data_IF_479795347312
#
_entry.id   IF_479795347312
#
_cell.length_a   1.000
_cell.length_b   1.000
_cell.length_c   1.000
_cell.angle_alpha   90.00
_cell.angle_beta   90.00
_cell.angle_gamma   90.00
#
_symmetry.space_group_name_H-M   'P 1'
#
loop_
_entity.id
_entity.type
_entity.pdbx_description
1 polymer ?
#
# COMPACT_ATOMS: atom_id res chain seq x y z
N UNK A 1 7.73 7.63 12.94
CA UNK A 1 7.22 6.74 11.80
C UNK A 1 6.80 5.34 12.48
N UNK A 2 5.61 5.36 11.70
CA UNK A 2 4.92 3.70 12.15
C UNK A 2 4.71 2.66 11.20
N UNK A 3 4.94 3.23 9.88
CA UNK A 3 5.03 2.19 9.08
C UNK A 3 6.47 1.72 8.33
N UNK A 4 6.42 0.67 7.87
CA UNK A 4 7.97 0.04 7.62
C UNK A 4 7.81 0.12 6.15
N UNK A 5 8.75 -0.42 5.10
CA UNK A 5 9.04 0.05 4.03
C UNK A 5 7.72 -0.62 3.10
N UNK A 6 7.29 -1.64 3.57
CA UNK A 6 6.39 -3.38 2.56
C UNK A 6 5.54 -3.42 3.76
N UNK A 7 4.48 -2.76 3.02
CA UNK A 7 2.92 -2.99 3.34
C UNK A 7 2.24 -3.83 2.44
N UNK A 8 1.66 -5.00 3.54
CA UNK A 8 0.26 -5.78 2.90
C UNK A 8 -0.63 -4.89 3.40
N UNK A 9 -1.57 -4.24 2.86
CA UNK A 9 -2.94 -4.02 2.57
C UNK A 9 -4.29 -5.09 2.65
N UNK A 10 -4.80 -5.35 3.75
CA UNK A 10 -5.94 -6.31 3.78
C UNK A 10 -7.15 -5.36 3.43
N UNK A 11 -8.59 -5.66 2.78
CA UNK A 11 -9.15 -4.79 2.60
C UNK A 11 -10.20 -5.64 2.43
N UNK A 12 -10.97 -6.39 2.99
CA UNK A 12 -12.22 -7.20 3.56
C UNK A 12 -13.08 -6.84 3.21
N UNK A 13 -13.60 -5.50 3.63
CA UNK A 13 -14.66 -4.86 2.99
C UNK A 13 -14.59 -3.73 2.20
N UNK A 14 -13.11 -3.48 1.04
CA UNK A 14 -13.19 -3.15 -0.10
C UNK A 14 -12.73 -1.59 0.34
N UNK A 15 -12.95 -0.47 -0.64
CA UNK A 15 -12.37 0.37 -0.49
C UNK A 15 -13.25 1.30 0.82
N UNK A 16 -12.69 2.04 2.12
CA UNK A 16 -12.97 2.50 3.00
C UNK A 16 -12.47 4.11 3.27
N UNK A 17 -13.55 5.10 3.57
CA UNK A 17 -12.36 6.51 3.74
C UNK A 17 -11.67 7.27 3.95
N UNK A 18 -11.51 6.07 5.13
CA UNK A 18 -10.14 5.54 5.89
C UNK A 18 -9.20 5.92 5.43
N UNK A 19 -9.13 4.76 4.15
CA UNK A 19 -8.14 4.86 3.11
C UNK A 19 -7.18 5.81 3.10
N UNK A 20 -7.90 7.10 2.57
CA UNK A 20 -7.19 8.34 2.45
C UNK A 20 -6.69 8.59 3.35
N UNK A 21 -7.00 8.94 4.77
CA UNK A 21 -5.49 9.45 5.55
C UNK A 21 -4.54 7.88 5.87
N UNK A 22 -4.68 7.10 5.31
CA UNK A 22 -3.47 5.65 5.63
C UNK A 22 -2.67 6.25 4.74
N UNK A 23 -3.27 6.05 2.87
CA UNK A 23 -2.33 6.28 2.22
C UNK A 23 -1.33 8.02 2.86
N UNK A 24 -1.90 8.78 3.26
CA UNK A 24 -1.03 9.67 3.65
C UNK A 24 -0.03 9.37 4.65
N UNK A 25 -0.34 8.54 5.64
CA UNK A 25 0.35 8.42 6.45
C UNK A 25 2.14 7.48 5.84
N UNK A 26 1.24 6.58 5.06
CA UNK A 26 2.44 5.71 4.01
C UNK A 26 3.69 6.68 3.40
N UNK A 27 3.39 7.92 2.73
CA UNK A 27 3.52 8.56 2.09
C UNK A 27 4.90 9.48 3.14
N UNK A 28 4.01 9.42 4.09
CA UNK A 28 5.20 10.49 5.47
C UNK A 28 6.05 9.86 5.46
N UNK A 29 5.65 8.66 5.66
CA UNK A 29 6.49 7.26 6.53
C UNK A 29 7.37 6.95 5.28
N UNK A 30 7.66 7.19 4.07
CA UNK A 30 8.33 6.90 3.32
C UNK A 30 7.90 5.26 2.83
N UNK A 31 6.90 4.54 2.91
CA UNK A 31 6.60 3.55 2.53
C UNK A 31 7.09 3.23 1.16
N UNK A 32 7.20 2.23 0.63
CA UNK A 32 7.98 1.61 -0.65
C UNK A 32 7.12 1.15 -1.20
N UNK A 33 6.42 0.15 -0.75
CA UNK A 33 5.18 -0.46 -1.58
C UNK A 33 3.99 -0.71 -0.70
N UNK A 34 3.03 -0.90 -1.66
CA UNK A 34 1.96 -1.31 -0.39
C UNK A 34 1.12 -2.37 -1.64
N UNK A 35 0.88 -3.77 -1.21
CA UNK A 35 0.29 -4.83 -1.76
C UNK A 35 -1.15 -4.78 -1.23
N UNK A 36 -2.02 -5.00 -2.48
CA UNK A 36 -3.17 -4.97 -1.76
C UNK A 36 -4.30 -6.47 -1.80
N UNK A 37 -4.89 -7.01 -1.15
CA UNK A 37 -5.42 -7.95 -0.94
C UNK A 37 -6.50 -7.77 -0.59
N UNK A 38 -7.82 -8.57 -0.51
CA UNK A 38 -9.03 -8.54 -0.40
C UNK A 38 -9.99 -8.21 -1.42
N UNK A 39 -11.34 -7.74 -1.05
CA UNK A 39 -12.67 -7.05 -1.85
C UNK A 39 -12.46 -6.16 -2.34
N UNK A 40 -12.73 -6.17 -4.21
CA UNK A 40 -12.10 -4.79 -4.96
C UNK A 40 -10.86 -4.42 -4.73
N UNK A 41 -10.07 -5.32 -4.41
CA UNK A 41 -8.39 -5.28 -4.28
C UNK A 41 -8.18 -4.08 -5.48
N UNK A 42 -8.44 -4.40 -6.83
CA UNK A 42 -8.34 -3.55 -8.51
C UNK A 42 -8.72 -2.30 -7.71
N UNK A 43 -9.86 -2.40 -7.25
CA UNK A 43 -10.37 -0.73 -7.30
C UNK A 43 -9.79 -0.19 -6.63
N UNK A 44 -9.32 -0.45 -5.05
CA UNK A 44 -8.80 0.01 -3.63
C UNK A 44 -7.35 0.22 -4.56
N UNK A 45 -6.52 -0.17 -4.90
CA UNK A 45 -5.08 -0.16 -5.98
C UNK A 45 -5.28 1.00 -6.54
N UNK A 46 -6.15 1.26 -7.82
CA UNK A 46 -6.64 2.12 -8.47
C UNK A 46 -6.88 3.79 -7.32
N UNK A 47 -7.71 3.67 -6.78
CA UNK A 47 -7.90 4.59 -5.33
C UNK A 47 -6.28 5.33 -4.70
N UNK A 48 -5.86 4.04 -4.23
CA UNK A 48 -4.71 4.77 -3.44
C UNK A 48 -3.62 5.18 -4.34
N UNK A 49 -3.62 5.01 -6.07
CA UNK A 49 -2.36 5.95 -6.95
C UNK A 49 -3.02 6.76 -7.07
N UNK A 50 -4.29 7.48 -7.17
CA UNK A 50 -5.13 8.30 -7.44
C UNK A 50 -4.79 9.33 -5.89
N UNK A 51 -4.97 8.65 -5.05
CA UNK A 51 -4.24 9.54 -3.51
C UNK A 51 -2.89 9.84 -3.95
N UNK A 52 -2.29 8.56 -4.12
CA UNK A 52 -0.63 9.58 -4.35
C UNK A 52 -0.26 10.85 -5.47
N UNK A 53 -0.28 10.87 -6.42
CA UNK A 53 -0.65 11.60 -7.73
C UNK A 53 -0.92 12.57 -6.79
N UNK A 54 -2.39 13.25 -6.53
CA UNK A 54 -2.86 13.70 -6.03
C UNK A 54 -2.93 15.18 -6.94
N UNK A 55 -2.84 16.04 -6.86
CA UNK A 55 -2.69 16.82 -7.50
C UNK A 55 -1.91 17.16 -9.02
N UNK A 56 -0.88 16.25 -8.56
CA UNK A 56 0.40 16.16 -9.86
C UNK A 56 1.10 17.35 -9.65
N UNK A 57 1.07 18.05 -8.15
CA UNK A 57 2.04 18.98 -7.71
C UNK A 57 3.31 18.41 -7.28
N UNK A 58 3.24 16.78 -6.86
CA UNK A 58 3.94 16.77 -5.88
C UNK A 58 5.01 15.44 -7.12
N UNK A 59 5.72 15.85 -7.90
CA UNK A 59 6.32 14.60 -8.35
C UNK A 59 6.94 13.75 -7.15
N UNK A 60 7.48 13.82 -6.37
CA UNK A 60 8.51 12.99 -5.33
C UNK A 60 7.48 11.98 -4.86
N UNK A 61 6.55 12.30 -4.69
CA UNK A 61 5.24 11.37 -3.86
C UNK A 61 4.73 10.37 -4.84
N UNK A 62 5.32 9.11 -4.40
CA UNK A 62 5.34 7.89 -5.06
C UNK A 62 5.41 6.37 -4.09
N UNK A 63 4.51 5.96 -4.32
CA UNK A 63 4.91 4.22 -4.07
C UNK A 63 4.31 3.39 -4.89
N UNK A 64 5.17 2.32 -4.86
CA UNK A 64 4.84 1.35 -6.01
C UNK A 64 3.51 0.26 -5.26
N UNK A 65 2.72 0.04 -5.96
CA UNK A 65 1.36 -0.14 -5.90
C UNK A 65 0.84 -1.69 -6.26
N UNK A 66 0.81 -3.10 -6.20
CA UNK A 66 0.07 -3.75 -6.51
C UNK A 66 -1.24 -4.67 -5.80
N UNK A 67 -1.84 -5.51 -6.74
CA UNK A 67 -3.13 -5.96 -6.33
C UNK A 67 -2.97 -7.59 -6.32
N UNK A 68 -3.68 -8.03 -5.20
CA UNK A 68 -3.32 -9.86 -5.50
C UNK A 68 -4.76 -10.63 -5.16
N UNK A 69 -4.89 -11.36 -5.33
CA UNK A 69 -5.96 -12.46 -5.50
C UNK A 69 -6.28 -13.04 -4.05
N UNK A 70 -4.84 -12.98 -2.88
CA UNK A 70 -5.02 -13.59 -1.84
C UNK A 70 -3.93 -12.98 -0.75
N UNK A 71 -4.27 -12.83 0.43
CA UNK A 71 -3.48 -12.44 1.34
C UNK A 71 -2.24 -12.82 1.24
N UNK A 72 -2.18 -14.33 1.02
CA UNK A 72 -0.86 -15.04 1.16
C UNK A 72 0.04 -14.59 -0.25
N UNK A 73 -0.25 -14.50 -1.55
CA UNK A 73 -0.04 -14.18 -2.13
C UNK A 73 0.58 -12.96 -2.49
N UNK A 74 -0.58 -11.97 -1.64
CA UNK A 74 0.15 -10.67 -1.32
C UNK A 74 1.77 -10.34 -0.16
N UNK A 75 1.27 -11.52 0.71
CA UNK A 75 2.71 -11.88 1.58
C UNK A 75 4.00 -12.30 0.90
N UNK A 76 3.60 -13.13 -0.25
CA UNK A 76 4.83 -13.48 -0.51
C UNK A 76 5.25 -12.68 -1.36
N UNK A 77 4.63 -11.84 -2.24
CA UNK A 77 5.61 -10.68 -3.28
C UNK A 77 6.16 -9.40 -2.24
N UNK A 78 5.25 -9.46 -1.39
CA UNK A 78 5.84 -8.48 -0.38
C UNK A 78 7.37 -8.54 0.01
N UNK A 79 7.47 -9.73 0.41
CA UNK A 79 8.79 -10.31 0.93
C UNK A 79 9.59 -10.38 -0.34
N UNK A 80 9.64 -10.58 -1.25
CA UNK A 80 10.46 -10.72 -2.09
C UNK A 80 10.68 -9.59 -3.21
N UNK A 81 10.41 -8.27 -2.49
CA UNK A 81 10.26 -7.18 -3.33
C UNK A 81 11.48 -6.90 -2.67
N UNK A 82 12.49 -6.09 -3.48
CA UNK A 82 13.82 -5.83 -3.67
C UNK A 82 13.83 -3.90 -2.53
N UNK A 83 14.45 -4.43 -1.82
CA UNK A 83 14.60 -2.94 -1.16
C UNK A 83 16.09 -2.80 -0.35
N UNK A 84 16.58 -1.54 0.04
CA UNK A 84 17.56 -1.18 0.37
C UNK A 84 17.56 -1.40 2.00
N UNK A 85 16.53 -1.44 2.45
CA UNK A 85 16.01 -1.39 3.91
C UNK A 85 15.55 -2.64 4.42
N UNK A 86 16.57 -3.63 5.07
CA UNK A 86 16.01 -4.75 5.69
C UNK A 86 15.13 -4.45 6.87
N UNK A 87 13.94 -5.45 6.64
CA UNK A 87 12.97 -4.62 7.48
C UNK A 87 11.84 -5.64 7.28
N UNK A 88 10.71 -6.02 8.26
CA UNK A 88 9.50 -6.82 8.02
C UNK A 88 8.67 -6.41 7.13
N UNK A 89 8.03 -7.59 6.45
CA UNK A 89 6.71 -7.30 5.72
C UNK A 89 5.60 -6.42 6.59
N UNK A 90 4.85 -5.30 6.87
CA UNK A 90 4.07 -5.11 7.83
C UNK A 90 2.57 -5.43 7.29
N UNK A 91 1.58 -6.00 8.04
CA UNK A 91 0.52 -6.20 7.52
C UNK A 91 -0.68 -5.01 8.01
N UNK A 92 -1.57 -4.65 7.25
CA UNK A 92 -2.46 -3.53 8.30
C UNK A 92 -3.72 -3.92 7.05
N UNK A 93 -4.46 -4.11 8.15
CA UNK A 93 -6.34 -4.26 7.88
C UNK A 93 -6.90 -2.74 7.91
N UNK A 94 -7.25 -2.56 6.49
CA UNK A 94 -8.47 -1.40 6.37
C UNK A 94 -9.85 -1.69 6.81
#
# INVERSE_FOLDING_TARGET
MVYGKRIVLSCPQGYLPSLDMLVEDFLRDGVDLVAVAGKDRAKVEDIIDELIVGDGSEPSRFINTTSHDSLEDALGFAESWPTDVLGEVQLVEL
#
